data_IF_856353100842
#
_entry.id   IF_856353100842
#
_cell.length_a   1.000
_cell.length_b   1.000
_cell.length_c   1.000
_cell.angle_alpha   90.00
_cell.angle_beta   90.00
_cell.angle_gamma   90.00
#
_symmetry.space_group_name_H-M   'P 1'
#
loop_
_entity.id
_entity.type
_entity.pdbx_description
1 polymer ?
#
# COMPACT_ATOMS: atom_id res chain seq x y z
N UNK A 1 -13.76 -16.16 -4.12
CA UNK A 1 -12.42 -15.51 -4.16
C UNK A 1 -12.42 -16.01 -2.49
N UNK A 2 -12.01 -16.84 -2.36
CA UNK A 2 -10.83 -17.49 -1.31
C UNK A 2 -10.14 -16.02 -0.37
N UNK A 3 -9.58 -16.22 0.86
CA UNK A 3 -8.76 -15.66 1.34
C UNK A 3 -7.23 -15.79 0.34
N UNK A 4 -6.68 -16.90 0.35
CA UNK A 4 -5.66 -17.04 -0.38
C UNK A 4 -5.50 -16.56 -2.17
N UNK A 5 -6.54 -16.70 -2.84
CA UNK A 5 -7.10 -16.59 -3.85
C UNK A 5 -7.34 -14.87 -3.80
N UNK A 6 -7.32 -14.54 -3.32
CA UNK A 6 -7.27 -12.58 -2.94
C UNK A 6 -5.90 -12.28 -2.94
N UNK A 7 -4.97 -12.83 -1.87
CA UNK A 7 -3.62 -12.25 -2.11
C UNK A 7 -2.66 -12.56 -3.06
N UNK A 8 -3.07 -13.33 -3.78
CA UNK A 8 -2.30 -13.82 -4.88
C UNK A 8 -2.78 -13.04 -6.12
N UNK A 9 -4.07 -12.49 -5.96
CA UNK A 9 -4.42 -10.90 -7.00
C UNK A 9 -3.89 -9.98 -6.69
N UNK A 10 -3.86 -9.98 -5.21
CA UNK A 10 -3.11 -8.67 -4.81
C UNK A 10 -1.38 -8.59 -5.33
N UNK A 11 -0.76 -9.81 -5.19
CA UNK A 11 0.43 -9.84 -5.36
C UNK A 11 0.83 -9.62 -6.81
N UNK A 12 -0.02 -10.63 -8.19
CA UNK A 12 -0.04 -10.34 -9.18
C UNK A 12 -0.45 -9.09 -9.78
N UNK A 13 -1.19 -8.28 -9.27
CA UNK A 13 -1.28 -6.53 -9.60
C UNK A 13 -0.45 -6.27 -9.11
N UNK A 14 0.41 -6.01 -7.89
CA UNK A 14 1.61 -5.43 -7.54
C UNK A 14 2.86 -5.76 -8.48
N UNK A 15 2.95 -7.15 -8.86
CA UNK A 15 4.23 -6.93 -10.01
C UNK A 15 3.88 -6.69 -11.02
N UNK A 16 2.70 -6.46 -11.92
CA UNK A 16 2.53 -5.64 -12.68
C UNK A 16 2.55 -4.29 -12.53
N UNK A 17 2.16 -3.75 -11.65
CA UNK A 17 2.29 -2.20 -11.79
C UNK A 17 3.98 -2.09 -11.33
N UNK A 18 4.72 -3.02 -10.83
CA UNK A 18 6.09 -3.17 -10.34
C UNK A 18 7.20 -2.97 -12.06
N UNK A 19 6.84 -3.51 -12.70
CA UNK A 19 7.18 -3.58 -13.94
C UNK A 19 7.34 -2.25 -14.95
N UNK A 20 5.94 -1.54 -14.86
CA UNK A 20 6.11 -0.45 -15.02
C UNK A 20 6.75 1.04 -14.06
N UNK A 21 6.57 0.96 -13.11
CA UNK A 21 7.87 1.58 -12.16
C UNK A 21 9.04 1.36 -12.11
N UNK A 22 9.50 0.17 -12.16
CA UNK A 22 11.05 -0.59 -12.58
C UNK A 22 11.21 0.30 -14.13
N UNK A 23 10.74 0.02 -15.10
CA UNK A 23 10.95 0.75 -16.56
C UNK A 23 11.43 2.26 -16.27
N UNK A 24 10.46 3.22 -15.42
CA UNK A 24 10.23 4.09 -15.50
C UNK A 24 11.03 4.96 -14.30
N UNK A 25 11.61 3.78 -13.49
CA UNK A 25 12.87 3.93 -12.59
C UNK A 25 13.84 4.84 -13.24
N UNK A 26 14.46 4.13 -14.63
CA UNK A 26 15.75 4.01 -15.47
C UNK A 26 15.67 5.37 -16.21
N UNK A 27 14.59 5.79 -16.35
CA UNK A 27 14.18 6.74 -17.31
C UNK A 27 14.64 8.38 -16.70
N UNK A 28 15.76 9.46 -17.16
CA UNK A 28 15.45 10.57 -17.06
C UNK A 28 14.82 11.72 -17.06
N UNK A 29 13.35 11.79 -17.80
CA UNK A 29 12.43 12.01 -18.29
C UNK A 29 11.36 11.53 -18.89
N UNK A 30 10.43 11.83 -18.48
CA UNK A 30 8.82 11.16 -19.02
C UNK A 30 7.89 12.24 -19.57
N UNK A 31 7.84 11.42 -20.55
CA UNK A 31 6.42 12.09 -21.51
C UNK A 31 5.05 12.24 -20.60
N UNK A 32 3.91 13.09 -21.21
CA UNK A 32 3.15 12.99 -20.65
C UNK A 32 1.90 12.07 -20.16
N UNK A 33 2.61 10.93 -21.34
CA UNK A 33 1.63 9.27 -21.50
C UNK A 33 2.47 8.38 -20.34
N UNK A 34 3.72 9.03 -20.05
CA UNK A 34 4.36 8.15 -19.03
C UNK A 34 4.09 8.52 -17.40
N UNK A 35 4.29 10.26 -17.61
CA UNK A 35 3.40 10.60 -16.20
C UNK A 35 2.18 9.79 -15.66
N UNK A 36 0.78 10.31 -16.84
CA UNK A 36 0.08 9.11 -16.52
C UNK A 36 0.11 7.90 -15.94
N UNK A 37 1.09 6.96 -16.61
CA UNK A 37 1.07 5.42 -15.97
C UNK A 37 0.94 5.71 -14.84
N UNK A 38 2.59 6.27 -14.85
CA UNK A 38 3.05 6.43 -13.47
C UNK A 38 2.27 6.65 -11.92
N UNK A 39 1.61 7.72 -12.36
CA UNK A 39 0.36 8.06 -11.41
C UNK A 39 -0.50 6.87 -11.14
N UNK A 40 -0.96 6.65 -12.44
CA UNK A 40 -2.12 5.30 -11.94
C UNK A 40 -1.17 3.91 -11.95
N UNK A 41 0.08 3.64 -11.76
CA UNK A 41 0.72 2.73 -11.26
C UNK A 41 0.97 2.85 -9.44
N UNK A 42 1.26 4.19 -9.33
CA UNK A 42 1.33 4.57 -7.99
C UNK A 42 0.07 4.24 -6.96
N UNK A 43 -0.74 4.78 -8.04
CA UNK A 43 -2.04 4.88 -6.93
C UNK A 43 -2.93 3.36 -7.03
N UNK A 44 -2.42 2.63 -7.93
CA UNK A 44 -3.01 1.13 -7.90
C UNK A 44 -2.17 0.08 -6.75
N UNK A 45 -1.02 0.20 -7.04
CA UNK A 45 -0.42 -0.03 -5.81
C UNK A 45 -0.72 0.32 -4.12
N UNK A 46 -1.34 1.56 -4.17
CA UNK A 46 -1.20 2.39 -2.67
C UNK A 46 -2.79 1.63 -2.47
N UNK A 47 -3.81 1.79 -3.11
CA UNK A 47 -4.58 1.16 -3.21
C UNK A 47 -5.09 -0.02 -2.92
N UNK A 48 -4.62 -0.73 -3.98
CA UNK A 48 -4.40 -2.46 -3.66
C UNK A 48 -4.00 -2.61 -1.80
N UNK A 49 -2.71 -2.02 -1.61
CA UNK A 49 -2.00 -2.36 -0.27
C UNK A 49 -3.46 -1.82 0.96
N UNK A 50 -3.92 -0.79 0.74
CA UNK A 50 -5.34 -0.19 1.52
C UNK A 50 -6.12 -1.50 1.46
N UNK A 51 -6.14 -2.29 0.15
CA UNK A 51 -7.35 -3.31 0.43
C UNK A 51 -6.85 -4.21 1.36
N UNK A 52 -5.61 -4.83 0.75
CA UNK A 52 -5.06 -5.97 1.42
C UNK A 52 -4.90 -6.09 2.87
N UNK A 53 -4.96 -4.52 3.45
CA UNK A 53 -4.83 -4.18 5.16
C UNK A 53 -5.96 -4.85 5.56
N UNK A 54 -7.00 -3.82 5.19
CA UNK A 54 -8.78 -4.19 5.09
C UNK A 54 -9.27 -5.52 4.96
N UNK A 55 -8.67 -6.46 3.95
CA UNK A 55 -8.96 -7.45 3.92
C UNK A 55 -8.27 -8.64 5.16
N UNK A 56 -7.34 -8.40 5.44
CA UNK A 56 -6.80 -9.50 6.51
C UNK A 56 -7.25 -8.74 7.54
N UNK A 57 -7.32 -7.71 8.40
CA UNK A 57 -7.95 -7.21 9.42
C UNK A 57 -9.59 -7.82 9.62
N UNK A 58 -10.64 -8.06 8.33
CA UNK A 58 -11.65 -8.78 8.16
C UNK A 58 -11.28 -9.90 8.32
N UNK A 59 -10.41 -10.90 7.89
CA UNK A 59 -10.32 -12.09 7.65
C UNK A 59 -10.15 -13.12 9.12
N UNK A 60 -9.32 -12.01 9.44
CA UNK A 60 -8.54 -12.73 11.13
C UNK A 60 -9.97 -11.86 12.32
N UNK A 61 -11.20 -11.49 11.79
CA UNK A 61 -12.52 -11.34 13.02
C UNK A 61 -12.08 -9.85 13.36
N UNK A 62 -11.31 -8.52 13.03
CA UNK A 62 -11.26 -7.79 13.58
C UNK A 62 -12.48 -7.05 14.03
N UNK A 63 -12.91 -6.98 14.92
CA UNK A 63 -14.28 -6.48 15.72
C UNK A 63 -14.52 -5.14 14.68
N UNK A 64 -13.72 -4.33 14.49
CA UNK A 64 -13.73 -2.68 13.87
C UNK A 64 -13.13 -2.70 11.90
N UNK A 65 -14.22 -2.01 11.51
CA UNK A 65 -14.38 -2.51 9.94
C UNK A 65 -13.35 -0.70 9.78
N UNK A 66 -12.40 -1.07 9.15
CA UNK A 66 -11.74 0.57 8.91
C UNK A 66 -12.61 1.01 7.37
N UNK A 67 -12.68 2.38 8.09
CA UNK A 67 -13.57 3.03 7.19
C UNK A 67 -13.04 3.73 6.17
N UNK A 68 -11.17 4.70 6.74
CA UNK A 68 -10.39 5.18 5.54
C UNK A 68 -9.75 4.30 5.11
N UNK A 69 -8.55 4.59 4.38
CA UNK A 69 -6.96 4.03 3.90
C UNK A 69 -6.00 3.78 5.27
N UNK A 70 -6.24 5.10 5.89
CA UNK A 70 -5.15 5.68 6.94
C UNK A 70 -5.53 4.73 8.25
N UNK A 71 -7.00 4.54 8.24
CA UNK A 71 -7.13 3.84 9.75
C UNK A 71 -6.74 2.07 10.14
N UNK A 72 -6.81 1.67 8.68
CA UNK A 72 -6.39 0.26 8.57
C UNK A 72 -4.81 -0.02 8.69
N UNK A 73 -4.22 0.66 7.86
CA UNK A 73 -2.61 1.16 8.44
C UNK A 73 -2.57 1.27 9.93
N UNK A 74 -3.23 2.47 10.30
CA UNK A 74 -2.99 2.59 12.30
C UNK A 74 -3.51 1.32 12.88
N UNK A 75 -4.57 0.60 13.10
CA UNK A 75 -4.98 -0.64 13.41
C UNK A 75 -4.09 -1.57 12.83
N UNK A 76 -3.65 -1.92 11.93
CA UNK A 76 -2.20 -2.99 11.80
C UNK A 76 -0.97 -2.63 12.67
N UNK A 77 -0.90 -1.35 12.56
CA UNK A 77 0.41 -0.87 13.20
C UNK A 77 -0.10 -0.68 14.98
N UNK A 78 -1.27 -0.71 15.40
CA UNK A 78 -1.53 -0.71 17.32
C UNK A 78 -1.07 -2.12 17.54
N UNK A 79 -1.28 -2.82 17.04
CA UNK A 79 -1.04 -4.22 17.15
C UNK A 79 0.06 -5.11 17.13
N UNK A 80 0.70 -4.31 16.19
CA UNK A 80 2.31 -4.96 15.68
C UNK A 80 2.06 -5.86 14.81
N UNK A 81 0.94 -5.67 13.99
CA UNK A 81 1.05 -6.79 12.55
C UNK A 81 2.32 -6.10 11.76
N UNK A 82 2.21 -4.46 11.74
CA UNK A 82 3.76 -3.68 11.11
C UNK A 82 4.43 -3.14 11.74
N UNK A 83 5.46 -3.13 11.38
CA UNK A 83 6.84 -2.08 12.27
C UNK A 83 6.69 -0.99 11.78
N UNK A 84 7.05 0.29 12.71
CA UNK A 84 7.28 1.56 12.19
C UNK A 84 7.96 2.23 10.98
N UNK A 85 8.40 1.52 10.23
CA UNK A 85 8.79 1.61 9.33
C UNK A 85 8.29 1.49 8.02
N UNK A 86 7.63 0.30 8.25
CA UNK A 86 6.59 0.16 6.90
C UNK A 86 5.00 1.19 7.06
N UNK A 87 4.98 0.76 8.69
CA UNK A 87 4.02 1.92 8.87
C UNK A 87 4.07 3.49 8.04
N UNK A 88 5.30 4.04 8.62
CA UNK A 88 5.49 5.86 8.46
C UNK A 88 5.53 5.72 6.34
N UNK A 89 5.76 4.48 6.04
CA UNK A 89 5.80 4.43 4.42
C UNK A 89 4.74 4.35 3.72
N UNK A 90 3.76 3.37 4.43
CA UNK A 90 2.47 3.33 3.91
C UNK A 90 1.40 4.44 3.93
N UNK A 91 1.80 5.19 5.10
CA UNK A 91 1.06 6.38 5.89
C UNK A 91 1.38 7.45 4.60
N UNK A 92 2.89 7.88 4.31
CA UNK A 92 3.25 8.64 3.26
C UNK A 92 2.83 8.36 1.86
N UNK A 93 2.75 7.46 1.86
CA UNK A 93 2.26 6.86 0.23
C UNK A 93 0.61 7.45 0.47
N UNK A 94 0.25 7.26 1.67
CA UNK A 94 -1.36 8.09 1.33
C UNK A 94 -1.60 9.56 0.96
N UNK A 95 -0.62 9.98 1.52
CA UNK A 95 -0.39 11.23 1.61
C UNK A 95 0.13 11.72 -0.05
N UNK A 96 1.01 11.00 -0.59
CA UNK A 96 1.56 11.44 -2.25
C UNK A 96 0.19 10.90 -2.60
N UNK A 97 -0.29 10.32 -2.85
CA UNK A 97 -1.80 9.79 -3.31
C UNK A 97 -2.89 10.73 -3.64
N UNK A 98 -3.22 11.11 -2.15
CA UNK A 98 -3.98 12.55 -2.00
C UNK A 98 -3.46 13.48 -2.66
N UNK A 99 -2.16 13.68 -2.27
CA UNK A 99 -2.02 14.95 -3.72
C UNK A 99 -1.64 14.76 -4.77
N UNK A 100 -1.74 13.40 -5.34
CA UNK A 100 -1.64 12.96 -7.06
C UNK A 100 -3.29 13.28 -7.30
N UNK A 101 -4.11 13.08 -6.51
CA UNK A 101 -5.70 13.10 -7.11
C UNK A 101 -6.24 14.23 -6.58
N UNK A 102 -6.02 15.00 -5.41
CA UNK A 102 -6.67 16.49 -4.88
C UNK A 102 -6.39 17.81 -5.23
N UNK A 103 -4.87 17.67 -5.26
CA UNK A 103 -4.28 19.08 -6.13
C UNK A 103 -3.53 18.91 -7.10
N UNK A 104 -4.49 18.22 -8.15
CA UNK A 104 -4.07 18.33 -9.56
C UNK A 104 -3.53 19.31 -10.37
N UNK A 105 -3.97 20.81 -10.08
CA UNK A 105 -3.32 21.77 -10.29
C UNK A 105 -1.99 22.77 -10.14
N UNK A 106 -1.59 22.01 -9.06
CA UNK A 106 -0.14 22.25 -8.38
C UNK A 106 1.00 20.58 -7.62
N UNK A 107 0.33 20.07 -7.92
CA UNK A 107 1.38 18.76 -7.77
C UNK A 107 2.70 19.12 -9.12
N UNK A 108 3.32 19.16 -8.17
CA UNK A 108 4.59 18.74 -8.86
C UNK A 108 5.04 17.52 -9.63
N UNK A 109 4.99 17.12 -10.64
CA UNK A 109 5.32 15.61 -11.19
C UNK A 109 7.17 15.50 -10.72
N UNK A 110 7.83 16.58 -10.26
CA UNK A 110 9.21 16.06 -9.76
C UNK A 110 9.08 15.04 -8.52
N UNK A 111 8.01 15.66 -7.79
CA UNK A 111 8.03 14.89 -6.55
C UNK A 111 7.74 13.37 -6.84
N UNK A 112 6.96 12.96 -8.09
CA UNK A 112 6.61 11.66 -8.49
C UNK A 112 8.10 10.94 -8.88
N UNK A 113 8.66 12.03 -9.47
CA UNK A 113 10.35 11.62 -10.30
C UNK A 113 10.73 10.77 -9.24
N UNK A 114 11.51 12.12 -8.42
CA UNK A 114 11.85 11.47 -7.34
C UNK A 114 11.61 10.31 -6.45
N UNK A 115 10.44 10.42 -6.07
CA UNK A 115 9.98 8.87 -5.62
C UNK A 115 9.90 7.54 -6.26
N UNK A 116 9.58 7.88 -7.78
CA UNK A 116 10.32 6.50 -8.62
C UNK A 116 11.53 5.90 -9.08
N UNK A 117 12.54 7.22 -9.46
CA UNK A 117 13.68 6.61 -9.36
C UNK A 117 14.37 6.19 -8.16
N UNK A 118 14.23 7.00 -6.98
CA UNK A 118 14.48 6.37 -5.33
C UNK A 118 13.96 5.47 -5.23
N UNK A 119 12.91 4.64 -6.27
CA UNK A 119 12.14 3.45 -5.50
C UNK A 119 11.81 3.41 -3.85
N UNK A 120 11.30 4.60 -3.75
CA UNK A 120 10.73 4.54 -2.49
C UNK A 120 9.05 3.81 -2.07
N UNK A 121 8.50 3.22 -3.10
CA UNK A 121 7.33 2.29 -3.20
C UNK A 121 7.92 0.56 -2.92
N UNK A 122 9.36 0.26 -2.91
CA UNK A 122 9.41 -1.03 -2.83
C UNK A 122 8.87 -1.72 -1.26
N UNK A 123 8.96 -0.71 -0.73
CA UNK A 123 8.15 -1.26 0.95
C UNK A 123 6.58 -1.73 0.69
N UNK A 124 6.00 -0.47 -0.25
CA UNK A 124 4.36 -0.99 -0.57
C UNK A 124 4.13 -2.68 -1.34
N UNK A 125 5.29 -2.40 -1.81
CA UNK A 125 5.53 -3.80 -3.06
C UNK A 125 5.66 -5.22 -1.65
N UNK A 126 6.90 -5.07 -1.55
CA UNK A 126 6.85 -6.19 -0.42
C UNK A 126 6.47 -6.16 0.84
N UNK A 127 5.17 -5.49 0.92
CA UNK A 127 4.00 -5.60 1.80
C UNK A 127 2.96 -5.99 1.44
N UNK A 128 2.95 -6.29 -0.48
CA UNK A 128 1.64 -6.54 -1.25
C UNK A 128 2.56 -8.33 -1.71
N UNK A 129 3.44 -8.30 -1.52
CA UNK A 129 4.40 -9.40 -1.89
C UNK A 129 4.20 -10.70 -0.62
N UNK A 130 4.69 -10.26 0.74
CA UNK A 130 4.36 -10.64 1.68
C UNK A 130 3.10 -12.10 1.89
N UNK A 131 3.55 -13.28 2.01
CA UNK A 131 2.61 -14.32 2.69
C UNK A 131 2.26 -13.56 4.19
N UNK A 132 0.90 -13.88 4.62
CA UNK A 132 0.63 -13.53 5.99
C UNK A 132 0.17 -15.02 6.71
N UNK A 133 1.35 -15.14 7.53
CA UNK A 133 1.66 -16.23 8.48
C UNK A 133 1.39 -15.74 9.78
N UNK A 134 0.62 -15.22 10.52
CA UNK A 134 0.41 -14.46 11.78
C UNK A 134 0.64 -15.41 13.15
N UNK A 135 1.63 -15.21 13.86
CA UNK A 135 1.10 -16.28 15.11
C UNK A 135 0.08 -15.87 15.91
N UNK A 136 -0.13 -17.09 16.79
CA UNK A 136 -1.53 -17.14 17.80
C UNK A 136 -1.46 -15.61 18.66
N UNK A 137 -0.32 -15.08 18.72
CA UNK A 137 -0.25 -13.88 19.38
C UNK A 137 -0.62 -12.85 19.11
N UNK A 138 -0.04 -12.82 17.74
CA UNK A 138 -1.39 -11.68 16.87
C UNK A 138 -2.69 -11.76 16.62
N UNK A 139 -2.78 -13.31 16.26
CA UNK A 139 -4.60 -13.23 16.21
C UNK A 139 -5.45 -12.81 17.12
N UNK A 140 -4.86 -13.14 17.99
CA UNK A 140 -5.69 -12.87 19.91
C UNK A 140 -5.77 -11.28 19.76
N UNK A 141 -4.13 -10.55 19.50
CA UNK A 141 -4.63 -9.39 19.21
C UNK A 141 -5.41 -8.76 18.56
N UNK A 142 -5.77 -8.90 17.20
CA UNK A 142 -6.55 -8.88 16.47
C UNK A 142 -8.29 -9.03 16.50
N UNK A 143 -8.52 -10.09 16.84
CA UNK A 143 -9.40 -10.03 17.27
C UNK A 143 -10.03 -9.25 18.93
N UNK A 144 -8.90 -8.90 19.76
CA UNK A 144 -8.82 -8.45 20.75
C UNK A 144 -8.64 -6.96 20.62
N UNK A 145 -8.62 -6.08 19.74
CA UNK A 145 -8.07 -4.96 19.36
C UNK A 145 -8.66 -4.04 20.06
N UNK A 146 -9.98 -4.03 20.79
CA UNK A 146 -10.05 -3.27 21.92
C UNK A 146 -10.60 -3.31 23.41
N UNK A 147 -10.44 -4.83 23.65
CA UNK A 147 -10.21 -5.35 24.97
C UNK A 147 -9.55 -5.04 25.95
N UNK A 148 -8.59 -3.91 25.79
CA UNK A 148 -7.72 -3.61 26.60
C UNK A 148 -8.02 -2.15 27.37
#
# INVERSE_FOLDING_TARGET
MTFQEYLDKTKLTALEELEILDEMSKKEEWSKIEIRAVKNSMQVIIENSIGKAKRILKNFNCPIIPQKGSDAFEFMYDIGLIEDELFSTLKSAIGLRNAMVHDYMNFNDKILQDVVQKRSYSNIIEFLEVDINYSSVQLKRIENFFLQ
#
